data_IF_149768388635
#
_entry.id   IF_149768388635
#
_cell.length_a   1.000
_cell.length_b   1.000
_cell.length_c   1.000
_cell.angle_alpha   90.00
_cell.angle_beta   90.00
_cell.angle_gamma   90.00
#
_symmetry.space_group_name_H-M   'P 1'
#
loop_
_entity.id
_entity.type
_entity.pdbx_description
1 polymer ?
#
# COMPACT_ATOMS: atom_id res chain seq x y z
N UNK A 1 -6.97 -4.98 0.72
CA UNK A 1 -5.52 -4.89 0.67
C UNK A 1 -5.07 -6.08 -0.03
N UNK A 2 -5.83 -7.08 -0.33
CA UNK A 2 -5.71 -8.64 -0.34
C UNK A 2 -3.95 -8.41 -1.79
N UNK A 3 -4.39 -7.24 -2.58
CA UNK A 3 -3.75 -7.44 -4.30
C UNK A 3 -2.21 -6.49 -3.69
N UNK A 4 -2.33 -5.40 -3.01
CA UNK A 4 -0.99 -5.26 -2.50
C UNK A 4 -0.02 -5.75 -2.39
N UNK A 5 -0.23 -7.17 -1.05
CA UNK A 5 0.84 -8.17 -0.68
C UNK A 5 0.86 -8.94 -1.98
N UNK A 6 0.34 -9.11 -2.75
CA UNK A 6 0.59 -10.43 -4.05
C UNK A 6 1.14 -8.87 -5.10
N UNK A 7 1.05 -8.12 -5.13
CA UNK A 7 2.25 -6.92 -5.75
C UNK A 7 3.40 -6.94 -4.79
N UNK A 8 3.39 -7.06 -3.53
CA UNK A 8 4.41 -6.90 -2.73
C UNK A 8 5.50 -8.34 -3.21
N UNK A 9 4.85 -9.63 -3.51
CA UNK A 9 5.70 -10.66 -3.88
C UNK A 9 6.03 -10.81 -4.82
N UNK A 10 5.82 -10.06 -6.06
CA UNK A 10 6.38 -9.94 -7.48
C UNK A 10 7.29 -8.41 -7.17
N UNK A 11 7.21 -7.32 -6.75
CA UNK A 11 8.26 -6.21 -6.89
C UNK A 11 9.51 -6.74 -6.29
N UNK A 12 10.43 -6.48 -6.69
CA UNK A 12 11.77 -6.44 -6.21
C UNK A 12 12.49 -5.51 -5.71
N UNK A 13 13.01 -5.76 -4.59
CA UNK A 13 13.71 -5.10 -3.70
C UNK A 13 14.19 -3.60 -4.24
N UNK A 14 14.11 -2.42 -4.18
CA UNK A 14 14.47 -1.21 -4.71
C UNK A 14 13.23 -0.42 -6.05
N UNK A 15 12.40 -1.65 -6.25
CA UNK A 15 11.56 -1.24 -7.24
C UNK A 15 10.47 -0.29 -6.76
N UNK A 16 9.52 0.09 -7.68
CA UNK A 16 8.54 1.34 -7.82
C UNK A 16 7.05 0.33 -7.82
N UNK A 17 6.05 0.58 -7.38
CA UNK A 17 4.78 0.69 -7.01
C UNK A 17 4.26 1.89 -7.76
N UNK A 18 3.38 2.57 -8.95
CA UNK A 18 2.53 4.08 -9.27
C UNK A 18 0.90 3.18 -9.43
N UNK A 19 0.62 3.86 -8.20
CA UNK A 19 -0.83 4.27 -8.08
C UNK A 19 -1.40 5.89 -9.27
N UNK A 20 -2.24 5.23 -9.91
CA UNK A 20 -2.66 6.90 -10.55
C UNK A 20 -4.64 6.22 -10.76
N UNK A 21 -4.94 7.94 -10.53
CA UNK A 21 -6.52 7.83 -10.45
C UNK A 21 -7.28 7.73 -8.78
N UNK A 22 -8.63 7.42 -8.98
CA UNK A 22 -8.55 7.37 -7.14
C UNK A 22 -8.19 6.47 -6.47
N UNK A 23 -7.83 6.83 -5.07
CA UNK A 23 -8.51 7.74 -4.66
C UNK A 23 -6.76 9.04 -4.33
N UNK A 24 -6.62 8.52 -4.93
CA UNK A 24 -5.02 10.02 -5.01
C UNK A 24 -5.43 11.23 -5.59
N UNK A 25 -5.78 12.45 -5.23
CA UNK A 25 -6.01 13.69 -5.53
C UNK A 25 -7.23 13.51 -5.27
N UNK A 26 -8.02 12.87 -4.37
CA UNK A 26 -9.56 12.95 -4.05
C UNK A 26 -10.34 14.06 -4.10
N UNK A 27 -9.36 14.98 -3.09
CA UNK A 27 -10.13 16.41 -2.68
C UNK A 27 -10.25 17.35 -3.37
N UNK A 28 -9.64 17.30 -5.06
CA UNK A 28 -9.78 18.00 -5.98
C UNK A 28 -11.09 17.01 -6.86
N UNK A 29 -10.88 15.28 -7.02
CA UNK A 29 -11.72 15.21 -7.84
C UNK A 29 -12.64 14.04 -7.59
N UNK A 30 -13.09 14.28 -6.72
CA UNK A 30 -14.30 13.18 -6.25
C UNK A 30 -15.50 13.32 -6.57
N UNK A 31 -16.05 14.67 -7.23
CA UNK A 31 -16.96 14.72 -7.58
C UNK A 31 -17.23 14.31 -9.20
N UNK A 32 -16.16 14.21 -9.58
CA UNK A 32 -16.21 13.67 -11.00
C UNK A 32 -16.08 12.18 -11.15
N UNK A 33 -15.98 11.76 -9.95
CA UNK A 33 -15.86 10.41 -9.72
C UNK A 33 -16.98 9.41 -9.34
N UNK A 34 -18.22 10.40 -8.98
CA UNK A 34 -19.23 10.61 -8.23
C UNK A 34 -18.98 9.31 -6.95
N UNK A 35 -17.85 10.04 -6.00
CA UNK A 35 -17.91 9.42 -4.85
C UNK A 35 -17.57 10.30 -3.60
N UNK A 36 -17.94 10.08 -2.30
CA UNK A 36 -17.79 10.58 -1.51
C UNK A 36 -16.28 10.80 -0.96
N UNK A 37 -15.84 12.15 -0.38
CA UNK A 37 -14.23 12.78 0.21
C UNK A 37 -14.34 10.87 1.18
N UNK A 38 -15.21 10.68 2.17
CA UNK A 38 -14.88 10.11 2.74
C UNK A 38 -14.28 8.65 2.48
N UNK A 39 -15.15 7.91 1.50
CA UNK A 39 -14.83 6.74 0.90
C UNK A 39 -13.70 6.94 0.52
N UNK A 40 -13.30 7.86 -0.74
CA UNK A 40 -11.96 8.11 -1.21
C UNK A 40 -10.89 7.76 -0.13
N UNK A 41 -11.36 9.16 0.78
CA UNK A 41 -10.13 9.23 2.07
C UNK A 41 -9.80 7.71 2.46
N UNK A 42 -10.84 7.05 2.87
CA UNK A 42 -10.86 5.86 3.75
C UNK A 42 -9.83 4.52 2.47
N UNK A 43 -10.22 4.80 1.57
CA UNK A 43 -9.87 3.97 0.24
C UNK A 43 -8.47 3.99 0.31
N UNK A 44 -7.90 5.64 0.49
CA UNK A 44 -5.95 6.08 0.60
C UNK A 44 -5.96 5.51 2.07
N UNK A 45 -6.30 5.66 2.87
CA UNK A 45 -5.52 5.63 4.12
C UNK A 45 -5.43 3.80 4.62
N UNK A 46 -6.43 3.31 3.99
CA UNK A 46 -6.11 1.70 3.90
C UNK A 46 -5.14 1.34 3.14
N UNK A 47 -4.71 2.18 1.50
CA UNK A 47 -3.71 1.56 0.85
C UNK A 47 -2.45 1.85 1.74
N UNK A 48 -2.27 3.45 2.06
CA UNK A 48 -0.85 3.69 2.87
C UNK A 48 -0.70 2.85 3.76
N UNK A 49 -1.91 2.04 5.32
CA UNK A 49 -1.74 1.70 5.55
C UNK A 49 -1.05 0.23 5.54
N UNK A 50 -1.40 -0.36 4.71
CA UNK A 50 -0.80 -1.43 3.84
C UNK A 50 0.32 -1.36 3.79
N UNK A 51 0.62 -0.57 2.45
CA UNK A 51 2.02 -0.26 2.36
C UNK A 51 2.92 0.34 3.40
N UNK A 52 2.44 1.06 4.75
CA UNK A 52 3.22 1.50 5.61
C UNK A 52 3.70 -0.54 6.53
N UNK A 53 2.90 -1.20 6.50
CA UNK A 53 3.04 -2.61 7.02
C UNK A 53 4.02 -3.31 6.07
N UNK A 54 3.98 -3.59 4.75
CA UNK A 54 4.73 -3.72 4.34
C UNK A 54 6.24 -3.32 3.78
N UNK A 55 6.64 -2.25 4.90
CA UNK A 55 7.74 -0.87 4.82
C UNK A 55 8.06 -0.23 3.65
N UNK A 56 6.98 -0.44 2.76
CA UNK A 56 7.30 0.68 1.46
C UNK A 56 6.94 1.76 1.69
N UNK A 57 8.04 2.84 1.15
CA UNK A 57 8.45 4.41 1.33
C UNK A 57 6.97 5.22 0.24
N UNK A 58 6.32 5.70 0.64
CA UNK A 58 5.80 6.86 -0.31
C UNK A 58 6.63 7.90 -0.79
N UNK A 59 6.84 8.16 -1.96
CA UNK A 59 8.45 8.58 -2.38
C UNK A 59 8.30 9.86 -3.03
N UNK A 60 6.65 9.90 -4.36
CA UNK A 60 5.88 11.12 -4.67
C UNK A 60 4.47 11.05 -4.48
N UNK A 61 3.67 11.96 -4.12
CA UNK A 61 2.62 12.55 -4.45
C UNK A 61 2.28 13.75 -5.42
N UNK A 62 1.75 13.70 -6.75
CA UNK A 62 1.97 14.81 -7.26
C UNK A 62 0.75 14.84 -8.66
N UNK A 63 -0.42 15.71 -8.19
CA UNK A 63 -1.49 15.73 -8.98
C UNK A 63 -2.14 13.93 -8.89
N UNK A 64 -2.56 12.94 -9.51
CA UNK A 64 -3.23 12.35 -9.64
C UNK A 64 -2.47 10.65 -9.51
N UNK A 65 -1.21 11.00 -8.86
CA UNK A 65 0.27 10.12 -8.88
C UNK A 65 0.89 9.71 -7.96
N UNK A 66 0.22 8.81 -7.11
CA UNK A 66 1.51 8.52 -6.02
C UNK A 66 2.23 7.41 -6.30
N UNK A 67 3.38 7.52 -5.77
CA UNK A 67 4.63 6.34 -6.14
C UNK A 67 5.33 5.81 -4.81
N UNK A 68 5.20 4.58 -4.21
CA UNK A 68 6.32 4.09 -3.41
C UNK A 68 7.28 3.30 -4.11
N UNK A 69 8.31 2.81 -3.42
CA UNK A 69 9.28 2.20 -3.52
C UNK A 69 9.45 1.30 -2.36
N UNK A 70 9.81 0.19 -2.50
CA UNK A 70 10.19 -1.25 -1.76
C UNK A 70 11.66 -1.00 -1.56
N UNK A 71 11.72 -0.96 0.05
CA UNK A 71 13.08 -1.19 0.25
C UNK A 71 13.80 -1.91 -0.62
N UNK A 72 15.19 -1.61 -0.16
CA UNK A 72 16.38 -2.38 -0.70
C UNK A 72 16.43 -4.13 -0.16
N UNK A 73 16.38 -3.50 1.57
CA UNK A 73 16.17 -4.66 2.23
C UNK A 73 15.62 -4.64 3.39
N UNK A 74 15.31 -5.93 4.12
CA UNK A 74 14.08 -5.28 5.16
C UNK A 74 14.78 -5.05 6.66
N UNK A 75 15.64 -4.81 7.00
CA UNK A 75 16.59 -4.16 8.34
C UNK A 75 15.74 -3.36 9.08
N UNK A 76 15.03 -2.24 8.59
CA UNK A 76 14.62 -1.20 9.09
C UNK A 76 13.13 -1.64 9.15
N UNK A 77 12.52 -2.90 8.33
CA UNK A 77 11.42 -3.31 8.54
C UNK A 77 11.12 -4.49 9.68
N UNK A 78 12.48 -4.80 9.71
CA UNK A 78 12.10 -5.81 10.88
C UNK A 78 12.01 -5.40 12.34
N UNK A 79 12.89 -4.64 12.20
CA UNK A 79 12.95 -3.15 13.76
C UNK A 79 11.50 -2.74 14.10
N UNK A 80 11.01 -2.47 13.05
CA UNK A 80 9.76 -2.15 12.99
C UNK A 80 8.34 -3.04 13.06
N UNK A 81 8.75 -4.54 12.86
CA UNK A 81 7.68 -5.20 12.89
C UNK A 81 7.40 -6.12 14.74
N UNK A 82 8.30 -5.14 15.25
CA UNK A 82 7.54 -5.12 16.89
C UNK A 82 6.57 -4.34 17.02
N UNK A 83 6.05 -3.82 15.86
CA UNK A 83 4.96 -2.50 16.33
C UNK A 83 3.83 -3.18 15.63
N UNK A 84 3.48 -4.51 14.45
CA UNK A 84 3.37 -4.37 13.28
C UNK A 84 3.11 -6.00 13.54
N UNK A 85 1.93 -6.49 13.83
CA UNK A 85 1.78 -8.17 13.41
C UNK A 85 2.12 -8.49 11.81
N UNK A 86 3.26 -9.65 12.03
CA UNK A 86 3.73 -9.93 10.60
C UNK A 86 2.74 -10.74 10.25
N UNK A 87 2.08 -10.80 8.86
CA UNK A 87 1.13 -11.54 8.17
C UNK A 87 1.36 -13.22 8.55
N UNK A 88 0.58 -13.49 8.85
CA UNK A 88 1.02 -14.95 9.56
C UNK A 88 0.88 -15.67 8.40
N UNK A 89 2.57 -16.49 8.27
CA UNK A 89 2.58 -17.41 7.38
C UNK A 89 1.81 -18.21 7.54
N UNK A 90 0.93 -18.57 5.71
CA UNK A 90 -0.30 -19.62 6.33
C UNK A 90 0.50 -20.76 6.65
N UNK A 91 -0.37 -21.43 7.68
CA UNK A 91 -0.08 -22.50 7.28
C UNK A 91 -1.00 -22.95 6.54
N UNK A 92 -0.28 -24.35 6.03
CA UNK A 92 -0.95 -24.99 4.10
C UNK A 92 -1.98 -25.17 4.39
N UNK A 93 -3.35 -24.45 3.34
CA UNK A 93 -4.78 -24.95 3.62
C UNK A 93 -5.23 -23.60 2.75
N UNK A 94 -4.76 -22.39 3.01
CA UNK A 94 -5.41 -21.74 2.53
C UNK A 94 -4.28 -20.37 1.84
N UNK A 95 -4.27 -20.19 0.44
CA UNK A 95 -3.24 -19.54 -0.17
C UNK A 95 -3.71 -17.80 0.29
N UNK A 96 -4.86 -17.55 0.31
CA UNK A 96 -5.71 -16.54 0.78
C UNK A 96 -5.33 -15.95 2.33
N UNK A 97 -4.84 -16.64 3.24
CA UNK A 97 -5.29 -16.06 4.57
C UNK A 97 -4.02 -15.85 5.11
N UNK A 98 -3.05 -14.34 4.42
CA UNK A 98 -2.38 -13.98 5.00
C UNK A 98 -2.64 -12.64 5.15
#
# INVERSE_FOLDING_TARGET
GLYLIEVDRVLRPGGYWILSGPPIHWKKYFKGWDRTEEDLKQEQDAIEDVAKRLCWKKVVEKGDLAIWRKPMNHIDCIKSKRVYKVPHICKGGNPDAA
#
